data_IF_227524484563
#
_entry.id   IF_227524484563
#
_cell.length_a   1.000
_cell.length_b   1.000
_cell.length_c   1.000
_cell.angle_alpha   90.00
_cell.angle_beta   90.00
_cell.angle_gamma   90.00
#
_symmetry.space_group_name_H-M   'P 1'
#
loop_
_entity.id
_entity.type
_entity.pdbx_description
1 polymer ?
#
# COMPACT_ATOMS: atom_id res chain seq x y z
N UNK A 1 -38.88 15.03 -65.57
CA UNK A 1 -39.89 15.05 -65.80
C UNK A 1 -40.84 14.46 -64.92
N UNK A 2 -41.33 15.32 -63.99
CA UNK A 2 -42.47 15.74 -63.91
C UNK A 2 -43.55 15.04 -63.14
N UNK A 3 -44.05 14.63 -61.60
CA UNK A 3 -44.46 15.48 -60.89
C UNK A 3 -44.16 15.12 -59.38
N UNK A 4 -44.17 15.69 -58.75
CA UNK A 4 -45.01 16.68 -58.15
C UNK A 4 -45.95 16.69 -56.90
N UNK A 5 -45.47 17.08 -55.48
CA UNK A 5 -46.66 16.92 -54.35
C UNK A 5 -47.91 17.22 -54.47
N UNK A 6 -48.98 17.02 -53.17
CA UNK A 6 -48.38 17.27 -52.29
C UNK A 6 -49.59 16.74 -51.11
N UNK A 7 -49.21 16.89 -49.46
CA UNK A 7 -50.46 17.38 -48.76
C UNK A 7 -50.28 16.64 -47.52
N UNK A 8 -50.79 16.18 -45.98
CA UNK A 8 -50.79 17.54 -44.97
C UNK A 8 -50.69 16.91 -43.89
N UNK A 9 -50.44 17.42 -42.84
CA UNK A 9 -50.60 17.48 -41.39
C UNK A 9 -49.25 17.74 -40.22
N UNK A 10 -49.70 19.35 -40.11
CA UNK A 10 -49.13 20.42 -39.14
C UNK A 10 -49.42 19.99 -38.02
N UNK A 11 -48.12 19.98 -36.95
CA UNK A 11 -48.62 20.61 -35.40
C UNK A 11 -47.04 21.25 -35.09
N UNK A 12 -47.56 22.10 -34.81
CA UNK A 12 -46.49 22.96 -33.86
C UNK A 12 -46.33 22.58 -32.11
N UNK A 13 -45.38 22.70 -31.71
CA UNK A 13 -44.98 22.70 -30.39
C UNK A 13 -44.22 23.00 -29.27
N UNK A 14 -43.54 24.16 -29.70
CA UNK A 14 -42.39 24.84 -29.04
C UNK A 14 -43.34 25.35 -27.69
N UNK A 15 -41.96 24.93 -26.21
CA UNK A 15 -42.27 25.57 -24.82
C UNK A 15 -40.74 25.22 -24.21
N UNK A 16 -40.22 26.20 -24.50
CA UNK A 16 -38.90 26.27 -23.25
C UNK A 16 -39.32 26.24 -21.80
N UNK A 17 -38.33 25.44 -21.34
CA UNK A 17 -37.89 25.80 -19.74
C UNK A 17 -38.59 24.80 -18.77
N UNK A 18 -38.56 25.28 -17.38
CA UNK A 18 -36.90 25.26 -16.59
C UNK A 18 -36.88 23.97 -15.59
N UNK A 19 -35.18 23.84 -15.75
CA UNK A 19 -34.79 22.81 -14.67
C UNK A 19 -35.36 23.54 -13.01
N UNK A 20 -36.19 22.49 -11.97
CA UNK A 20 -35.50 23.03 -10.54
C UNK A 20 -34.51 22.21 -10.06
N UNK A 21 -33.57 22.40 -8.91
CA UNK A 21 -33.04 21.65 -8.51
C UNK A 21 -33.51 21.64 -7.18
N UNK A 22 -33.40 20.77 -6.24
CA UNK A 22 -33.19 20.81 -4.81
C UNK A 22 -34.19 19.45 -3.96
N UNK A 23 -33.46 18.61 -3.02
CA UNK A 23 -33.44 18.56 -1.99
C UNK A 23 -34.67 17.10 -1.53
N UNK A 24 -33.42 16.10 -0.39
CA UNK A 24 -33.95 15.70 0.55
C UNK A 24 -34.91 14.36 0.77
N UNK A 25 -34.35 13.04 1.13
CA UNK A 25 -34.16 12.89 2.73
C UNK A 25 -35.54 11.83 3.28
N UNK A 26 -35.01 10.58 3.20
CA UNK A 26 -35.62 9.49 3.84
C UNK A 26 -34.41 8.58 4.30
N UNK A 27 -34.19 8.51 5.65
CA UNK A 27 -34.29 8.11 7.07
C UNK A 27 -34.65 6.66 7.33
N UNK A 28 -34.05 5.58 7.83
CA UNK A 28 -34.36 4.31 8.41
C UNK A 28 -33.03 4.07 8.72
N UNK A 29 -32.55 3.95 9.77
CA UNK A 29 -33.18 3.36 10.85
C UNK A 29 -33.86 1.92 11.06
N UNK A 30 -32.29 0.98 11.94
CA UNK A 30 -32.29 -0.32 11.75
C UNK A 30 -31.41 -0.53 13.28
N UNK A 31 -31.63 -0.52 14.34
CA UNK A 31 -30.75 -0.71 15.62
C UNK A 31 -31.50 -2.53 15.75
N UNK A 32 -30.51 -3.39 15.45
CA UNK A 32 -31.42 -4.82 16.53
C UNK A 32 -30.11 -5.52 17.21
N UNK A 33 -29.96 -5.38 18.17
CA UNK A 33 -29.36 -6.46 19.40
C UNK A 33 -29.86 -7.88 19.41
N UNK A 34 -28.77 -8.77 19.25
CA UNK A 34 -29.08 -10.49 19.80
C UNK A 34 -27.85 -10.82 19.92
N UNK A 35 -27.22 -11.44 21.17
CA UNK A 35 -27.40 -12.26 22.14
C UNK A 35 -26.82 -13.55 21.88
N UNK A 36 -25.76 -13.80 22.06
CA UNK A 36 -25.04 -15.24 22.67
C UNK A 36 -25.28 -16.31 21.85
N UNK A 37 -24.29 -16.76 21.46
CA UNK A 37 -23.95 -17.86 21.78
C UNK A 37 -21.87 -18.75 22.20
N UNK A 38 -21.55 -18.91 23.09
CA UNK A 38 -20.25 -19.35 23.49
C UNK A 38 -20.30 -20.89 23.33
N UNK A 39 -19.76 -21.75 22.38
CA UNK A 39 -19.26 -22.85 22.81
C UNK A 39 -17.63 -22.83 21.58
N UNK A 40 -16.24 -23.38 22.16
CA UNK A 40 -16.54 -24.22 23.09
C UNK A 40 -15.71 -25.32 22.64
N UNK A 41 -13.99 -25.17 22.14
CA UNK A 41 -13.44 -26.18 21.24
C UNK A 41 -11.97 -26.17 21.94
N UNK A 42 -11.80 -26.85 23.18
CA UNK A 42 -10.71 -27.24 23.31
C UNK A 42 -10.50 -28.16 22.64
N UNK A 43 -8.53 -28.04 22.51
CA UNK A 43 -7.76 -29.16 21.82
C UNK A 43 -6.32 -28.56 21.44
N UNK A 44 -5.56 -28.57 22.78
CA UNK A 44 -5.61 -29.95 23.01
C UNK A 44 -4.44 -30.64 22.59
N UNK A 45 -2.91 -30.09 22.29
CA UNK A 45 -1.77 -30.90 21.87
C UNK A 45 -0.77 -30.97 22.94
N UNK A 46 -1.11 -31.87 23.70
CA UNK A 46 0.63 -32.54 25.03
C UNK A 46 0.67 -33.74 24.66
N UNK A 47 2.12 -34.26 25.18
CA UNK A 47 2.77 -35.26 25.02
C UNK A 47 3.84 -35.32 23.61
N UNK A 48 4.68 -35.53 23.99
CA UNK A 48 5.83 -35.70 25.17
C UNK A 48 7.03 -35.80 24.80
N UNK A 49 8.01 -35.67 25.22
CA UNK A 49 9.57 -35.60 25.51
C UNK A 49 10.48 -35.20 26.85
N UNK A 50 10.26 -36.22 27.97
CA UNK A 50 11.31 -36.35 28.87
C UNK A 50 11.99 -35.46 29.12
N UNK A 51 11.36 -35.15 30.36
CA UNK A 51 12.74 -35.37 32.20
C UNK A 51 14.12 -35.33 31.60
N UNK A 52 14.74 -34.28 32.13
CA UNK A 52 15.21 -34.31 33.02
C UNK A 52 16.26 -32.89 33.53
N UNK A 53 15.62 -32.70 34.67
CA UNK A 53 15.81 -31.67 35.88
C UNK A 53 17.42 -31.65 36.19
N UNK A 54 18.27 -30.74 36.86
CA UNK A 54 19.86 -30.50 36.85
C UNK A 54 20.78 -31.11 37.81
N UNK A 55 21.91 -30.83 37.70
CA UNK A 55 22.89 -30.07 38.62
C UNK A 55 23.95 -29.38 37.79
N UNK A 56 24.27 -27.96 38.70
CA UNK A 56 25.52 -27.49 38.39
C UNK A 56 26.65 -28.14 39.97
N UNK A 57 27.46 -27.04 39.55
CA UNK A 57 29.26 -27.64 39.33
C UNK A 57 29.57 -28.51 40.17
N UNK A 58 31.39 -28.58 40.26
CA UNK A 58 32.78 -27.96 40.79
C UNK A 58 33.80 -28.10 39.72
N UNK A 59 34.27 -26.73 39.89
CA UNK A 59 35.91 -26.26 40.31
C UNK A 59 37.18 -27.16 39.57
N UNK A 60 38.14 -26.50 39.55
CA UNK A 60 39.43 -26.90 39.52
C UNK A 60 40.18 -27.45 38.72
N UNK A 61 41.26 -27.30 38.08
CA UNK A 61 42.54 -26.71 38.62
C UNK A 61 43.74 -26.31 37.19
N UNK A 62 44.21 -25.38 36.99
CA UNK A 62 45.92 -25.07 37.07
C UNK A 62 46.67 -25.89 36.08
N UNK A 63 47.31 -24.92 35.35
CA UNK A 63 48.94 -24.83 35.32
C UNK A 63 49.30 -23.69 34.27
N UNK A 64 50.53 -23.57 35.03
CA UNK A 64 51.44 -22.19 34.95
C UNK A 64 52.38 -22.22 33.50
N UNK A 65 52.88 -21.09 33.42
CA UNK A 65 53.59 -20.77 32.10
C UNK A 65 55.26 -21.30 31.54
N UNK A 66 55.44 -20.58 30.83
CA UNK A 66 57.18 -20.26 31.05
C UNK A 66 57.05 -18.85 30.51
N UNK A 67 58.41 -17.83 30.74
CA UNK A 67 58.45 -16.58 30.95
C UNK A 67 60.01 -16.16 29.99
N UNK A 68 59.99 -15.25 29.70
CA UNK A 68 60.89 -14.44 28.98
C UNK A 68 60.86 -13.42 28.46
N UNK A 69 61.13 -12.13 27.89
CA UNK A 69 61.86 -11.60 28.80
C UNK A 69 62.27 -9.94 28.14
N UNK A 70 62.65 -8.89 29.21
CA UNK A 70 62.42 -7.51 28.34
C UNK A 70 63.17 -6.90 27.37
N UNK A 71 62.56 -6.14 26.64
CA UNK A 71 63.93 -4.83 25.82
C UNK A 71 62.97 -3.59 26.31
N UNK A 72 63.92 -2.96 27.04
CA UNK A 72 63.46 -1.21 27.26
C UNK A 72 63.80 -0.33 26.34
N UNK A 73 62.83 0.43 25.28
CA UNK A 73 63.46 1.75 24.41
C UNK A 73 62.60 2.42 24.68
N UNK A 74 62.73 3.39 25.29
CA UNK A 74 62.36 5.01 25.33
C UNK A 74 63.48 5.63 24.84
N UNK A 75 62.41 7.11 24.05
CA UNK A 75 62.51 8.09 23.36
C UNK A 75 62.47 8.90 22.33
N UNK A 76 61.75 9.71 22.54
CA UNK A 76 61.36 10.77 21.75
C UNK A 76 61.12 10.60 20.14
N UNK A 77 60.24 11.14 19.75
CA UNK A 77 60.11 12.72 19.58
C UNK A 77 57.91 12.34 17.99
N UNK A 78 57.32 13.82 18.34
CA UNK A 78 56.31 14.54 17.86
C UNK A 78 54.86 13.81 17.40
N UNK A 79 53.83 14.51 17.65
CA UNK A 79 52.43 14.01 17.37
C UNK A 79 51.94 14.45 15.76
N UNK A 80 52.16 13.74 14.90
CA UNK A 80 51.68 14.10 13.74
C UNK A 80 49.59 13.98 13.91
N UNK A 81 48.73 14.52 14.67
CA UNK A 81 47.39 14.96 13.75
C UNK A 81 47.23 14.65 12.63
N UNK A 82 47.31 13.61 12.18
CA UNK A 82 46.17 13.57 11.16
C UNK A 82 44.91 14.05 11.04
N UNK A 83 44.72 15.23 10.58
CA UNK A 83 43.15 15.76 10.32
C UNK A 83 42.39 14.81 10.24
N UNK A 84 40.98 14.88 10.59
CA UNK A 84 39.66 14.01 10.11
C UNK A 84 39.75 14.41 8.52
N UNK A 85 39.90 13.12 7.50
CA UNK A 85 39.39 13.25 6.29
C UNK A 85 38.21 14.01 6.50
N UNK A 86 38.04 15.16 5.93
CA UNK A 86 36.66 15.70 5.42
C UNK A 86 36.12 15.44 4.28
N UNK A 87 35.13 14.10 4.59
CA UNK A 87 34.64 13.70 3.34
C UNK A 87 33.61 14.75 2.30
N UNK A 88 34.54 15.62 1.91
CA UNK A 88 33.88 16.89 1.27
C UNK A 88 33.80 16.09 -0.26
N UNK A 89 32.97 15.44 -0.93
CA UNK A 89 32.02 15.37 -1.77
C UNK A 89 30.39 15.65 -1.88
N UNK A 90 30.54 16.91 -1.36
CA UNK A 90 29.42 17.92 -1.88
C UNK A 90 29.72 18.24 -3.30
N UNK A 91 29.05 16.90 -4.30
CA UNK A 91 29.19 17.74 -5.51
C UNK A 91 27.59 17.20 -5.85
N UNK A 92 26.76 18.09 -6.09
CA UNK A 92 25.12 18.15 -6.70
C UNK A 92 24.15 17.36 -5.96
N UNK A 93 24.01 17.67 -4.73
CA UNK A 93 22.51 17.73 -3.76
C UNK A 93 21.80 18.38 -5.02
N UNK A 94 21.52 18.67 -6.13
CA UNK A 94 20.59 19.71 -6.57
C UNK A 94 19.35 18.82 -6.95
N UNK A 95 18.39 20.10 -5.39
CA UNK A 95 16.94 19.75 -5.48
C UNK A 95 17.16 19.11 -3.80
N UNK A 96 17.07 19.72 -2.88
CA UNK A 96 16.99 18.98 -1.51
C UNK A 96 15.58 18.68 -1.09
N UNK A 97 15.48 16.96 -1.98
CA UNK A 97 14.29 16.78 -1.31
C UNK A 97 14.46 15.95 -0.08
N UNK A 98 13.82 15.75 1.07
CA UNK A 98 14.28 15.16 2.24
C UNK A 98 13.11 14.40 2.42
N UNK A 99 13.12 13.28 3.21
CA UNK A 99 11.73 12.72 3.89
C UNK A 99 11.64 13.55 4.70
N UNK A 100 9.26 13.71 4.45
CA UNK A 100 9.01 14.55 5.36
C UNK A 100 8.74 13.80 6.82
N UNK A 101 8.33 14.75 7.89
CA UNK A 101 8.46 14.00 9.28
C UNK A 101 6.73 13.76 9.18
N UNK A 102 6.91 12.21 9.33
CA UNK A 102 5.88 11.51 9.10
C UNK A 102 5.31 10.35 10.55
N UNK A 103 5.87 10.77 11.22
CA UNK A 103 5.96 9.77 12.59
C UNK A 103 4.46 10.57 13.02
N UNK A 104 3.70 9.69 13.81
CA UNK A 104 2.37 10.68 14.58
C UNK A 104 1.60 10.77 13.12
N UNK A 105 1.72 10.56 12.06
CA UNK A 105 0.49 11.53 10.97
C UNK A 105 -0.10 9.53 10.98
N UNK A 106 -1.54 10.28 10.63
CA UNK A 106 -2.39 8.90 10.22
C UNK A 106 -1.92 8.97 8.90
N UNK A 107 -1.96 7.53 8.35
CA UNK A 107 -1.24 6.97 7.36
C UNK A 107 -1.70 7.17 6.29
N UNK A 108 -2.85 7.78 5.80
CA UNK A 108 -3.17 7.93 4.35
C UNK A 108 -2.85 9.80 4.23
N UNK A 109 -2.65 10.32 5.48
CA UNK A 109 -2.01 11.53 5.37
C UNK A 109 -0.60 11.73 5.02
N UNK A 110 0.21 10.85 4.97
CA UNK A 110 1.26 10.25 5.07
C UNK A 110 1.52 10.29 3.87
N UNK A 111 0.56 9.36 2.99
CA UNK A 111 0.60 8.74 1.63
C UNK A 111 1.08 9.86 0.69
N UNK A 112 -0.68 10.92 1.48
CA UNK A 112 -0.48 11.93 0.76
C UNK A 112 0.58 13.22 0.33
N UNK A 113 1.38 13.42 1.45
CA UNK A 113 2.55 13.84 1.62
C UNK A 113 3.54 13.70 1.16
N UNK A 114 3.49 12.55 1.16
CA UNK A 114 4.69 11.53 0.02
C UNK A 114 4.38 11.75 -1.54
N UNK A 115 2.96 11.67 -2.00
CA UNK A 115 2.81 11.20 -2.91
C UNK A 115 2.90 13.15 -3.48
N UNK A 116 2.86 14.19 -2.84
CA UNK A 116 2.96 15.46 -3.40
C UNK A 116 4.59 16.16 -3.20
N UNK A 117 5.36 15.02 -2.37
CA UNK A 117 6.90 15.37 -2.86
C UNK A 117 7.31 14.39 -4.04
N UNK A 118 6.67 13.75 -4.72
CA UNK A 118 7.29 12.87 -5.76
C UNK A 118 7.34 11.15 -5.24
N UNK A 119 7.83 10.74 -4.23
CA UNK A 119 8.18 10.02 -3.23
C UNK A 119 7.26 8.78 -3.47
N UNK A 120 7.32 7.77 -3.44
CA UNK A 120 7.23 6.51 -3.67
C UNK A 120 6.98 5.87 -1.95
N UNK A 121 6.10 5.00 -1.61
CA UNK A 121 5.71 4.92 -0.54
C UNK A 121 5.88 3.14 -0.33
N UNK A 122 5.89 2.44 0.64
CA UNK A 122 5.19 0.77 0.98
C UNK A 122 4.63 1.28 2.70
N UNK A 123 3.43 0.59 2.72
CA UNK A 123 2.95 0.83 3.41
C UNK A 123 2.80 -0.71 4.38
N UNK A 124 3.27 -0.67 5.71
CA UNK A 124 3.47 -1.65 6.47
C UNK A 124 2.97 -1.78 7.89
N UNK A 125 1.51 -2.51 7.79
CA UNK A 125 0.60 -2.45 8.54
C UNK A 125 1.34 -3.36 10.30
N UNK A 126 0.90 -3.32 11.37
CA UNK A 126 0.82 -3.79 12.67
C UNK A 126 0.24 -4.43 13.21
N UNK A 127 -0.05 -4.86 14.18
CA UNK A 127 -0.93 -5.57 14.80
C UNK A 127 -1.84 -5.00 16.52
N UNK A 128 -1.30 -3.94 16.05
CA UNK A 128 -1.82 -2.66 17.22
C UNK A 128 -3.30 -2.07 17.02
N UNK A 129 -3.41 -0.89 17.42
CA UNK A 129 -5.05 -0.69 17.07
C UNK A 129 -5.05 1.14 16.45
N UNK A 130 -3.73 1.37 16.62
CA UNK A 130 -3.65 2.65 15.84
C UNK A 130 -3.54 2.34 14.69
N UNK A 131 -4.06 3.98 14.27
CA UNK A 131 -3.38 4.23 12.50
C UNK A 131 -2.77 5.08 12.25
N UNK A 132 -1.68 5.83 12.98
CA UNK A 132 -0.62 6.75 12.78
C UNK A 132 0.60 5.83 12.51
N UNK A 133 1.32 6.40 11.74
CA UNK A 133 3.03 5.88 11.58
C UNK A 133 3.26 5.71 12.69
N UNK A 134 4.56 4.85 13.26
CA UNK A 134 5.22 5.08 14.17
C UNK A 134 6.66 4.70 13.88
N UNK A 135 7.19 4.21 12.47
CA UNK A 135 8.57 4.16 11.93
C UNK A 135 8.53 4.64 10.40
N UNK A 136 9.63 5.26 10.04
CA UNK A 136 9.56 5.22 8.62
C UNK A 136 11.08 4.72 8.07
N UNK A 137 11.11 4.30 7.20
CA UNK A 137 12.70 4.33 6.59
C UNK A 137 12.61 4.63 5.22
N UNK A 138 13.40 5.61 4.35
CA UNK A 138 14.50 6.42 5.48
C UNK A 138 14.09 6.85 6.37
N UNK A 139 14.62 7.57 7.64
CA UNK A 139 14.25 8.23 8.80
C UNK A 139 13.96 9.48 7.94
N UNK A 140 13.12 9.99 8.93
CA UNK A 140 12.61 11.97 8.56
C UNK A 140 13.63 12.79 8.70
N UNK A 141 14.00 13.52 7.47
CA UNK A 141 15.04 14.44 7.38
C UNK A 141 16.05 14.22 6.44
N UNK A 142 15.98 12.38 6.12
CA UNK A 142 17.06 11.67 5.22
C UNK A 142 17.08 12.73 4.12
N UNK A 143 18.37 12.77 3.13
CA UNK A 143 18.11 13.05 2.13
C UNK A 143 17.89 12.32 0.90
N UNK A 144 16.94 12.38 0.14
CA UNK A 144 16.44 11.46 -1.13
C UNK A 144 16.36 11.67 -2.11
N UNK A 145 16.79 11.14 -3.42
CA UNK A 145 16.20 11.30 -4.59
C UNK A 145 14.64 11.06 -5.09
N UNK A 146 14.22 11.92 -6.05
CA UNK A 146 12.57 11.72 -6.73
C UNK A 146 12.96 10.03 -6.84
N UNK A 147 11.17 9.57 -6.56
CA UNK A 147 11.61 7.84 -6.75
C UNK A 147 11.93 6.78 -5.71
N UNK A 148 12.33 7.76 -4.78
CA UNK A 148 12.46 6.81 -3.85
C UNK A 148 11.65 6.37 -3.23
N UNK A 149 11.41 4.82 -2.54
CA UNK A 149 10.36 4.63 -2.16
C UNK A 149 10.62 4.60 -0.18
N UNK A 150 9.55 5.14 0.44
CA UNK A 150 9.56 5.34 1.77
C UNK A 150 8.67 4.39 2.26
N UNK A 151 9.55 3.64 3.42
CA UNK A 151 8.42 2.03 3.62
C UNK A 151 8.01 2.90 5.23
N UNK A 152 6.44 2.68 5.47
CA UNK A 152 5.81 3.00 6.43
C UNK A 152 5.27 2.03 7.62
N UNK A 153 5.84 1.67 8.50
CA UNK A 153 5.08 0.97 9.71
C UNK A 153 4.15 2.08 10.35
N UNK A 154 2.80 1.23 10.36
CA UNK A 154 1.52 1.94 11.07
C UNK A 154 1.23 0.88 12.29
N UNK A 155 0.84 1.26 12.89
CA UNK A 155 0.65 0.70 14.17
C UNK A 155 -0.20 -0.87 14.62
N UNK A 156 -1.31 -0.29 13.67
CA UNK A 156 -2.87 -1.63 13.31
C UNK A 156 -2.56 -1.85 12.03
N UNK A 157 -3.47 -3.17 12.29
CA UNK A 157 -3.64 -3.65 10.79
C UNK A 157 -4.27 -2.85 9.84
N UNK A 158 -4.32 -3.53 8.38
CA UNK A 158 -4.93 -2.71 7.37
C UNK A 158 -6.22 -2.59 7.65
N UNK A 159 -6.96 -1.28 7.33
CA UNK A 159 -8.06 -1.24 7.64
C UNK A 159 -9.34 -1.65 6.81
N UNK A 160 -10.07 -2.01 6.60
CA UNK A 160 -11.24 -2.66 5.48
C UNK A 160 -11.67 -1.79 4.30
N UNK A 161 -11.93 -2.33 3.09
CA UNK A 161 -12.05 -1.51 2.10
C UNK A 161 -13.12 -2.19 1.10
N UNK A 162 -14.05 -1.65 0.51
CA UNK A 162 -14.33 -2.60 -0.15
C UNK A 162 -13.68 -2.57 -1.75
N UNK A 163 -13.75 -3.48 -2.73
CA UNK A 163 -13.23 -3.67 -3.92
C UNK A 163 -14.39 -3.04 -4.73
N UNK A 164 -14.16 -1.54 -5.66
CA UNK A 164 -14.37 -0.94 -6.57
C UNK A 164 -14.97 -1.60 -8.11
N UNK A 165 -15.87 -1.09 -8.71
CA UNK A 165 -16.43 -1.53 -9.78
C UNK A 165 -15.51 -1.00 -10.87
N UNK A 166 -15.23 -2.25 -11.74
CA UNK A 166 -14.14 -1.48 -12.51
C UNK A 166 -14.18 -1.93 -13.92
N UNK A 167 -15.49 -2.96 -14.29
CA UNK A 167 -15.56 -3.60 -15.41
C UNK A 167 -16.75 -2.26 -16.44
N UNK A 168 -15.61 -2.57 -17.90
CA UNK A 168 -16.30 -1.34 -18.52
C UNK A 168 -15.46 0.27 -18.37
N UNK A 169 -14.03 -0.06 -17.27
CA UNK A 169 -13.48 1.13 -17.43
C UNK A 169 -12.42 0.90 -17.92
N UNK A 170 -11.55 2.33 -18.62
CA UNK A 170 -10.08 2.42 -18.85
C UNK A 170 -8.75 1.41 -18.05
N UNK A 171 -8.49 0.90 -18.66
CA UNK A 171 -6.89 -0.23 -18.09
C UNK A 171 -6.46 0.74 -17.34
N UNK A 172 -6.22 1.64 -17.32
CA UNK A 172 -5.27 2.77 -16.80
C UNK A 172 -6.38 3.60 -15.87
N UNK A 173 -7.61 3.96 -15.85
CA UNK A 173 -8.14 4.61 -14.55
C UNK A 173 -8.23 3.72 -13.66
N UNK A 174 -9.15 2.49 -14.48
CA UNK A 174 -9.01 1.46 -13.25
C UNK A 174 -7.62 0.98 -12.16
N UNK A 175 -6.90 1.27 -12.75
CA UNK A 175 -5.15 1.63 -11.81
C UNK A 175 -5.31 1.86 -10.41
N UNK A 176 -5.31 3.81 -11.25
CA UNK A 176 -5.43 4.55 -10.55
C UNK A 176 -6.67 4.46 -9.41
N UNK A 177 -7.78 4.32 -9.88
CA UNK A 177 -9.08 4.15 -9.14
C UNK A 177 -8.60 3.02 -7.72
N UNK A 178 -8.10 2.17 -8.06
CA UNK A 178 -7.59 0.94 -6.88
C UNK A 178 -6.32 1.80 -6.13
N UNK A 179 -5.55 2.08 -6.68
CA UNK A 179 -4.79 3.11 -5.92
C UNK A 179 -5.13 3.89 -4.80
N UNK A 180 -6.40 4.46 -5.45
CA UNK A 180 -7.19 5.72 -4.71
C UNK A 180 -7.73 4.99 -3.11
N UNK A 181 -8.15 3.98 -3.66
CA UNK A 181 -8.89 3.27 -3.05
C UNK A 181 -8.12 2.37 -1.94
N UNK A 182 -6.84 2.03 -1.83
CA UNK A 182 -5.82 1.69 -1.04
C UNK A 182 -5.82 0.23 -1.70
N UNK A 183 -5.43 -0.07 -3.07
CA UNK A 183 -5.90 -1.54 -3.04
C UNK A 183 -4.49 -1.25 -4.42
N UNK A 184 -4.02 -2.39 -4.80
CA UNK A 184 -2.87 -2.98 -5.95
C UNK A 184 -3.41 -3.56 -6.76
N UNK A 185 -3.36 -2.62 -8.24
CA UNK A 185 -3.48 -3.50 -9.33
C UNK A 185 -2.62 -4.49 -9.85
N UNK A 186 -3.41 -5.65 -10.42
CA UNK A 186 -1.92 -6.92 -10.69
C UNK A 186 -2.85 -7.07 -11.80
N UNK A 187 -2.34 -6.77 -13.59
CA UNK A 187 -2.95 -7.23 -14.64
C UNK A 187 -2.72 -9.08 -14.94
N UNK A 188 -3.77 -9.25 -14.95
CA UNK A 188 -3.55 -11.33 -15.65
C UNK A 188 -3.03 -11.16 -17.03
N UNK A 189 -4.18 -10.11 -17.65
CA UNK A 189 -4.05 -9.91 -19.14
C UNK A 189 -4.16 -8.46 -19.93
N UNK A 190 -3.50 -8.15 -20.62
CA UNK A 190 -3.41 -6.72 -20.98
C UNK A 190 -2.73 -5.58 -20.51
N UNK A 191 -2.92 -4.08 -20.83
CA UNK A 191 -2.50 -3.27 -19.88
C UNK A 191 -3.24 -2.24 -20.11
N UNK A 192 -3.67 -2.38 -21.36
CA UNK A 192 -4.04 -1.43 -22.16
C UNK A 192 -5.79 -1.51 -22.78
N UNK A 193 -6.39 -0.66 -23.54
CA UNK A 193 -8.17 -0.93 -23.89
C UNK A 193 -9.04 -0.47 -21.97
N UNK A 194 -9.80 -1.75 -22.12
CA UNK A 194 -10.76 -2.15 -21.42
C UNK A 194 -10.90 -3.00 -20.29
N UNK A 195 -10.97 -2.67 -19.18
CA UNK A 195 -11.30 -4.14 -17.89
C UNK A 195 -12.10 -5.08 -18.59
N UNK A 196 -11.96 -6.00 -18.59
CA UNK A 196 -12.97 -7.25 -19.23
C UNK A 196 -13.67 -7.98 -18.28
N UNK A 197 -12.18 -8.20 -16.95
CA UNK A 197 -12.74 -8.87 -15.62
C UNK A 197 -12.02 -8.20 -14.65
N UNK A 198 -12.33 -8.44 -13.13
CA UNK A 198 -11.81 -8.16 -12.20
C UNK A 198 -11.96 -9.37 -11.19
N UNK A 199 -11.00 -9.26 -10.18
CA UNK A 199 -10.67 -10.29 -9.20
C UNK A 199 -10.59 -10.11 -8.10
N UNK A 200 -10.54 -9.83 -6.69
CA UNK A 200 -12.30 -9.66 -6.51
C UNK A 200 -12.81 -9.56 -7.40
N UNK A 201 -14.60 -9.43 -7.16
CA UNK A 201 -15.35 -9.28 -7.90
C UNK A 201 -16.15 -7.51 -7.12
N UNK A 202 -16.63 -6.57 -7.83
CA UNK A 202 -16.86 -5.47 -7.32
C UNK A 202 -17.52 -5.47 -5.58
N UNK A 203 -18.01 -4.77 -4.77
CA UNK A 203 -18.55 -4.76 -3.93
C UNK A 203 -17.69 -6.19 -2.73
N UNK A 204 -16.84 -7.07 -3.14
CA UNK A 204 -16.02 -7.46 -2.41
C UNK A 204 -15.25 -7.11 -1.16
N UNK A 205 -15.27 -8.06 0.35
CA UNK A 205 -15.05 -6.77 1.14
C UNK A 205 -12.98 -6.89 0.70
N UNK A 206 -12.26 -6.68 1.21
CA UNK A 206 -10.95 -6.27 1.42
C UNK A 206 -10.16 -5.74 2.09
N UNK A 207 -9.16 -5.13 2.35
CA UNK A 207 -8.01 -4.43 3.19
C UNK A 207 -7.28 -3.52 2.39
N UNK A 208 -6.23 -2.28 3.23
CA UNK A 208 -5.72 -1.78 1.96
C UNK A 208 -4.69 -2.53 2.03
N UNK A 209 -3.49 -2.33 0.95
CA UNK A 209 -2.62 -2.89 0.31
C UNK A 209 -3.17 -4.73 -0.54
N UNK A 210 -4.49 -4.95 -0.14
CA UNK A 210 -4.79 -6.09 -1.07
C UNK A 210 -4.58 -5.90 -2.75
N UNK A 211 -4.18 -6.90 -3.49
CA UNK A 211 -4.47 -6.67 -4.64
C UNK A 211 -5.64 -7.19 -5.27
N UNK A 212 -6.32 -6.52 -6.68
CA UNK A 212 -7.20 -6.61 -7.39
C UNK A 212 -6.63 -7.34 -8.88
N UNK A 213 -7.00 -8.30 -9.22
CA UNK A 213 -6.46 -8.76 -10.39
C UNK A 213 -7.44 -8.04 -11.55
N UNK A 214 -6.83 -8.00 -12.61
CA UNK A 214 -7.69 -6.72 -13.97
C UNK A 214 -6.94 -8.15 -15.07
N UNK A 215 -7.50 -8.35 -15.89
CA UNK A 215 -7.77 -8.65 -17.29
C UNK A 215 -8.22 -7.33 -18.25
N UNK A 216 -7.52 -6.94 -19.07
CA UNK A 216 -7.19 -5.82 -19.73
C UNK A 216 -7.69 -5.82 -21.20
N UNK A 217 -8.41 -6.24 -21.91
CA UNK A 217 -7.84 -5.92 -23.44
C UNK A 217 -8.90 -5.17 -24.27
N UNK A 218 -9.01 -4.97 -25.45
CA UNK A 218 -10.09 -4.63 -26.56
C UNK A 218 -11.20 -5.63 -26.66
N UNK A 219 -12.50 -5.04 -26.68
CA UNK A 219 -13.43 -6.05 -26.98
C UNK A 219 -13.07 -6.92 -27.72
N UNK A 220 -12.87 -8.37 -28.03
CA UNK A 220 -13.18 -8.71 -29.36
C UNK A 220 -14.61 -8.57 -30.01
N UNK A 221 -14.52 -8.13 -31.10
CA UNK A 221 -16.03 -7.75 -31.93
C UNK A 221 -16.73 -9.40 -31.66
N UNK A 222 -17.96 -9.51 -31.49
CA UNK A 222 -18.70 -10.84 -31.38
C UNK A 222 -18.60 -11.37 -32.86
N UNK A 223 -18.35 -12.25 -33.47
CA UNK A 223 -18.37 -12.80 -35.02
C UNK A 223 -19.51 -13.01 -34.75
N UNK A 224 -20.46 -12.51 -35.78
CA UNK A 224 -21.58 -12.81 -36.33
C UNK A 224 -22.04 -13.93 -36.56
N UNK A 225 -22.65 -14.94 -36.12
CA UNK A 225 -23.07 -16.14 -36.32
C UNK A 225 -22.84 -16.37 -38.05
N UNK A 226 -22.56 -17.13 -38.70
CA UNK A 226 -22.30 -17.79 -39.93
C UNK A 226 -23.92 -18.39 -40.26
N UNK A 227 -24.74 -17.29 -41.60
CA UNK A 227 -25.35 -18.14 -42.13
C UNK A 227 -25.77 -19.20 -42.19
N UNK A 228 -26.23 -20.24 -41.41
CA UNK A 228 -26.62 -21.51 -42.26
C UNK A 228 -27.17 -21.64 -43.60
N UNK A 229 -26.99 -22.25 -44.68
CA UNK A 229 -27.57 -22.31 -46.02
C UNK A 229 -29.05 -22.88 -45.98
#
# INVERSE_FOLDING_TARGET
MTDGYPGQGTAAGKADGPAPARSRLLLGGGLAVVLLAVIGASGGWLLAGEDSAPPAPPVAAVTTPPASTDDTSAATDSPRSTPPVTGTTGRTSAAGLTVPKLIGTDFVAARAKLRERKLGWRLVFGEGSGRTVERTYPEAGTPVRRGVTVTLWVAGPPPPVAVPDLIGDGCHDAADDLVEAGLYPRYRTGRTGTVLAQDPTAGSPARWNDTVALSCGTEASPTPPSPTP
#
